data_IF_738921356143
#
_entry.id   IF_738921356143
#
_cell.length_a   1.000
_cell.length_b   1.000
_cell.length_c   1.000
_cell.angle_alpha   90.00
_cell.angle_beta   90.00
_cell.angle_gamma   90.00
#
_symmetry.space_group_name_H-M   'P 1'
#
loop_
_entity.id
_entity.type
_entity.pdbx_description
1 polymer ?
#
# COMPACT_ATOMS: atom_id res chain seq x y z
N UNK A 1 -3.67 1.15 26.24
CA UNK A 1 -2.57 1.41 25.47
C UNK A 1 -1.57 0.60 24.87
N UNK A 2 -1.20 -0.58 25.89
CA UNK A 2 0.51 -1.59 25.42
C UNK A 2 -0.84 -2.35 24.11
N UNK A 3 -1.86 -2.74 24.18
CA UNK A 3 -2.24 -3.72 23.17
C UNK A 3 -2.75 -3.13 21.86
N UNK A 4 -3.01 -1.77 21.95
CA UNK A 4 -2.66 -0.78 20.44
C UNK A 4 -1.61 -0.55 20.05
N UNK A 5 -0.77 -0.12 20.42
CA UNK A 5 0.61 -0.43 20.22
C UNK A 5 1.57 -1.64 19.88
N UNK A 6 1.14 -2.56 20.07
CA UNK A 6 1.34 -3.91 19.84
C UNK A 6 0.90 -3.99 18.03
N UNK A 7 -0.74 -4.00 18.03
CA UNK A 7 -1.29 -3.53 17.03
C UNK A 7 -0.64 -2.96 15.93
N UNK A 8 -0.10 -1.62 16.52
CA UNK A 8 0.12 -0.65 15.67
C UNK A 8 1.72 -1.37 14.94
N UNK A 9 2.28 -1.46 15.86
CA UNK A 9 3.44 -2.26 15.19
C UNK A 9 3.19 -3.63 14.56
N UNK A 10 2.40 -4.24 14.50
CA UNK A 10 2.05 -5.60 14.13
C UNK A 10 1.49 -4.79 12.56
N UNK A 11 0.83 -3.89 12.66
CA UNK A 11 0.22 -3.54 11.21
C UNK A 11 1.46 -2.96 10.01
N UNK A 12 2.29 -2.30 10.97
CA UNK A 12 3.70 -1.84 10.08
C UNK A 12 4.74 -2.77 9.58
N UNK A 13 4.92 -3.62 10.39
CA UNK A 13 5.11 -4.99 10.01
C UNK A 13 5.13 -5.71 8.94
N UNK A 14 3.80 -5.74 9.07
CA UNK A 14 2.65 -6.86 7.80
C UNK A 14 3.03 -5.65 6.53
N UNK A 15 2.94 -4.12 7.02
CA UNK A 15 2.86 -3.60 5.43
C UNK A 15 4.45 -4.16 4.86
N UNK A 16 5.23 -3.75 5.40
CA UNK A 16 6.74 -3.96 5.57
C UNK A 16 7.24 -5.39 4.59
N UNK A 17 5.96 -6.29 4.70
CA UNK A 17 6.63 -7.54 4.68
C UNK A 17 5.54 -8.72 3.65
N UNK A 18 4.37 -7.17 2.91
CA UNK A 18 3.58 -7.84 2.02
C UNK A 18 4.00 -8.44 1.16
N UNK A 19 5.44 -8.27 0.64
CA UNK A 19 6.14 -9.28 -0.55
C UNK A 19 7.05 -10.04 -0.45
N UNK A 20 6.37 -10.87 1.05
CA UNK A 20 7.32 -11.99 2.12
C UNK A 20 6.18 -12.52 2.34
N UNK A 21 6.38 -14.33 2.06
CA UNK A 21 5.61 -15.31 2.85
C UNK A 21 5.28 -14.46 4.24
N UNK A 22 3.98 -14.00 4.76
CA UNK A 22 3.48 -13.90 6.60
C UNK A 22 2.35 -15.21 7.17
N UNK A 23 3.51 -16.32 7.79
CA UNK A 23 2.29 -17.39 8.35
C UNK A 23 1.93 -16.43 9.47
N UNK A 24 1.10 -17.46 10.46
CA UNK A 24 0.26 -16.82 11.83
C UNK A 24 1.71 -16.79 12.71
N UNK A 25 2.86 -17.66 12.35
CA UNK A 25 3.21 -18.31 13.52
C UNK A 25 4.81 -17.10 13.45
N UNK A 26 4.65 -16.73 12.81
CA UNK A 26 5.62 -15.20 12.08
C UNK A 26 4.75 -14.11 12.93
N UNK A 27 3.54 -14.04 12.97
CA UNK A 27 3.36 -13.10 13.35
C UNK A 27 2.93 -12.88 14.78
N UNK A 28 2.68 -13.76 15.56
CA UNK A 28 2.32 -14.39 17.01
C UNK A 28 4.27 -14.35 17.37
N UNK A 29 5.03 -14.89 17.12
CA UNK A 29 6.73 -14.92 17.19
C UNK A 29 6.86 -13.00 17.36
N UNK A 30 6.61 -12.37 16.23
CA UNK A 30 6.56 -11.21 15.98
C UNK A 30 6.11 -10.50 17.13
N UNK A 31 4.81 -10.51 17.87
CA UNK A 31 4.27 -9.75 18.48
C UNK A 31 3.82 -10.38 19.81
N UNK A 32 4.36 -11.51 20.25
CA UNK A 32 4.77 -12.13 21.76
C UNK A 32 3.43 -12.42 22.28
N UNK A 33 2.37 -12.73 21.18
CA UNK A 33 0.92 -13.28 21.78
C UNK A 33 1.19 -14.63 21.10
N UNK A 34 0.24 -15.49 21.98
CA UNK A 34 -0.10 -16.81 21.23
C UNK A 34 -0.90 -16.55 20.10
N UNK A 35 -0.95 -17.60 18.78
CA UNK A 35 -1.88 -17.34 17.64
C UNK A 35 -3.23 -17.17 17.46
N UNK A 36 -3.84 -17.46 19.09
CA UNK A 36 -4.91 -17.62 19.18
C UNK A 36 -5.85 -16.14 19.69
N UNK A 37 -4.53 -15.60 20.66
CA UNK A 37 -4.66 -14.08 21.02
C UNK A 37 -4.71 -13.32 20.24
N UNK A 38 -3.09 -13.44 19.07
CA UNK A 38 -3.59 -12.15 17.85
C UNK A 38 -4.51 -12.42 17.25
N UNK A 39 -5.30 -13.43 16.60
CA UNK A 39 -6.84 -13.41 15.63
C UNK A 39 -7.71 -12.82 16.51
N UNK A 40 -7.47 -13.07 17.79
CA UNK A 40 -9.28 -12.50 18.51
C UNK A 40 -8.74 -10.70 18.73
N UNK A 41 -7.50 -10.76 19.16
CA UNK A 41 -7.19 -8.78 19.19
C UNK A 41 -7.15 -8.86 18.23
N UNK A 42 -6.40 -9.43 17.02
CA UNK A 42 -7.19 -8.43 15.63
C UNK A 42 -8.35 -8.48 15.12
N UNK A 43 -8.94 -9.01 15.10
CA UNK A 43 -10.79 -9.17 14.83
C UNK A 43 -11.67 -8.32 16.10
N UNK A 44 -11.02 -8.29 17.14
CA UNK A 44 -11.74 -7.15 17.67
C UNK A 44 -11.23 -5.46 17.49
N UNK A 45 -10.07 -5.30 16.77
CA UNK A 45 -9.94 -4.14 16.04
C UNK A 45 -10.14 -3.49 15.05
N UNK A 46 -9.94 -4.75 14.23
CA UNK A 46 -10.61 -4.77 12.90
C UNK A 46 -11.70 -4.80 12.39
N UNK A 47 -12.53 -5.39 13.11
CA UNK A 47 -13.90 -6.16 12.92
C UNK A 47 -13.58 -7.34 11.28
N UNK A 48 -12.01 -7.92 11.09
CA UNK A 48 -11.97 -8.45 10.28
C UNK A 48 -10.57 -9.77 10.59
N UNK A 49 -10.65 -10.77 9.90
CA UNK A 49 -9.73 -11.65 10.11
C UNK A 49 -7.87 -11.58 9.84
N UNK A 50 -7.26 -11.47 10.28
CA UNK A 50 -5.89 -11.20 9.96
C UNK A 50 -5.85 -11.88 8.47
N UNK A 51 -6.00 -12.84 8.18
CA UNK A 51 -5.55 -13.51 6.92
C UNK A 51 -6.49 -12.66 5.67
N UNK A 52 -7.59 -12.08 6.23
CA UNK A 52 -8.53 -11.76 5.18
C UNK A 52 -7.63 -9.74 4.91
N UNK A 53 -7.67 -9.43 5.78
CA UNK A 53 -6.72 -7.89 5.75
C UNK A 53 -4.85 -8.44 5.17
N UNK A 54 -4.67 -8.96 5.68
CA UNK A 54 -3.32 -9.63 4.73
C UNK A 54 -3.63 -9.58 3.00
N UNK A 55 -4.97 -10.83 2.78
CA UNK A 55 -4.91 -10.64 1.25
C UNK A 55 -5.70 -9.73 0.51
N UNK A 56 -6.52 -9.00 1.24
CA UNK A 56 -6.75 -7.45 1.33
C UNK A 56 -5.93 -6.57 0.74
N UNK A 57 -4.76 -6.33 1.21
CA UNK A 57 -3.87 -5.28 1.26
C UNK A 57 -2.32 -5.63 0.14
N UNK A 58 -2.62 -7.04 0.05
CA UNK A 58 -1.78 -7.57 -1.28
C UNK A 58 -2.78 -7.09 -2.41
N UNK A 59 -3.82 -7.74 -2.64
CA UNK A 59 -5.06 -7.13 -3.94
C UNK A 59 -4.12 -5.92 -3.75
N UNK A 60 -4.54 -4.98 -2.96
CA UNK A 60 -4.51 -3.34 -2.94
C UNK A 60 -3.14 -3.19 -3.89
N UNK A 61 -2.26 -3.60 -3.02
CA UNK A 61 -0.77 -3.49 -3.60
C UNK A 61 -0.64 -3.92 -5.22
N UNK A 62 -1.32 -4.93 -5.16
CA UNK A 62 -1.69 -5.64 -6.96
C UNK A 62 -1.73 -4.84 -7.30
N UNK A 63 -3.07 -4.04 -7.24
CA UNK A 63 -3.69 -2.78 -7.90
C UNK A 63 -3.29 -1.50 -8.33
N UNK A 64 -2.13 -1.17 -7.76
CA UNK A 64 -0.93 -0.07 -8.07
C UNK A 64 -0.13 -0.92 -8.91
N UNK A 65 0.72 -1.97 -8.83
CA UNK A 65 1.61 -2.65 -9.63
C UNK A 65 1.11 -3.16 -11.21
N UNK A 66 -0.50 -3.47 -11.19
CA UNK A 66 -1.40 -3.69 -12.46
C UNK A 66 -1.37 -2.28 -13.08
N UNK A 67 -1.62 -1.50 -12.62
CA UNK A 67 -1.84 0.40 -13.01
C UNK A 67 -0.92 0.84 -13.46
N UNK A 68 0.61 1.16 -12.91
CA UNK A 68 1.57 1.59 -12.78
C UNK A 68 2.78 0.99 -13.70
N UNK A 69 3.01 -0.38 -13.88
CA UNK A 69 3.77 -0.98 -14.25
C UNK A 69 3.41 -2.41 -15.19
N UNK A 70 4.48 -2.49 -15.88
CA UNK A 70 4.39 -3.29 -17.65
C UNK A 70 4.35 -4.80 -17.13
N UNK A 71 4.63 -5.06 -15.54
CA UNK A 71 5.03 -6.47 -15.09
C UNK A 71 3.61 -7.26 -15.52
N UNK A 72 3.71 -8.02 -16.04
CA UNK A 72 2.64 -9.28 -16.35
C UNK A 72 1.61 -9.64 -15.20
N UNK A 73 0.42 -10.07 -15.21
CA UNK A 73 -0.44 -11.02 -14.75
C UNK A 73 0.38 -11.78 -13.51
N UNK A 74 1.11 -12.87 -14.27
CA UNK A 74 1.82 -13.89 -13.32
C UNK A 74 2.63 -13.38 -12.43
N UNK A 75 4.09 -12.50 -12.97
CA UNK A 75 5.07 -11.78 -11.95
C UNK A 75 4.10 -10.93 -10.55
N UNK A 76 3.54 -10.49 -10.89
CA UNK A 76 2.20 -9.81 -10.03
C UNK A 76 2.02 -10.74 -8.75
N UNK A 77 1.22 -11.83 -9.54
CA UNK A 77 0.78 -12.87 -8.48
C UNK A 77 1.33 -13.37 -7.46
N UNK A 78 2.46 -13.46 -8.20
CA UNK A 78 3.99 -14.41 -7.98
C UNK A 78 4.29 -13.53 -6.86
N UNK A 79 4.90 -12.14 -6.88
CA UNK A 79 5.53 -11.06 -6.20
C UNK A 79 4.87 -10.60 -4.77
N UNK A 80 3.60 -10.97 -5.19
CA UNK A 80 2.67 -10.84 -3.82
C UNK A 80 1.77 -12.46 -3.26
N UNK A 81 2.19 -13.00 -3.00
CA UNK A 81 2.53 -14.76 -3.02
C UNK A 81 0.95 -15.37 -2.99
N UNK A 82 0.17 -14.85 -3.94
CA UNK A 82 -1.05 -15.93 -4.56
C UNK A 82 -0.34 -17.00 -5.42
N UNK A 83 -1.06 -18.22 -5.55
CA UNK A 83 -0.60 -19.85 -5.12
C UNK A 83 -1.09 -19.81 -7.46
N UNK A 84 -1.72 -18.70 -8.23
CA UNK A 84 -1.57 -18.97 -9.51
C UNK A 84 -2.32 -17.61 -9.86
N UNK A 85 -1.94 -17.07 -10.95
CA UNK A 85 -2.74 -15.88 -11.62
C UNK A 85 -3.50 -16.28 -11.52
N UNK A 86 -4.55 -17.37 -11.60
CA UNK A 86 -5.82 -17.59 -11.65
C UNK A 86 -6.65 -17.40 -10.45
N UNK A 87 -5.96 -18.01 -8.96
CA UNK A 87 -6.52 -17.45 -7.67
C UNK A 87 -6.56 -15.99 -7.85
N UNK A 88 -4.97 -15.27 -8.47
CA UNK A 88 -4.89 -13.69 -8.12
C UNK A 88 -6.04 -13.18 -9.06
N UNK A 89 -6.74 -13.78 -9.87
CA UNK A 89 -7.52 -12.90 -10.77
C UNK A 89 -8.73 -13.00 -10.44
N UNK A 90 -9.11 -14.66 -9.95
CA UNK A 90 -10.14 -14.51 -9.32
C UNK A 90 -10.66 -13.27 -7.84
N UNK A 91 -9.22 -13.51 -7.57
CA UNK A 91 -9.91 -12.86 -5.56
C UNK A 91 -9.62 -11.55 -6.05
N UNK A 92 -8.89 -10.89 -7.19
CA UNK A 92 -8.93 -9.37 -7.40
C UNK A 92 -10.42 -8.98 -8.35
N UNK A 93 -10.88 -9.58 -8.95
CA UNK A 93 -12.26 -9.83 -9.41
C UNK A 93 -13.44 -9.48 -8.28
N UNK A 94 -13.18 -10.25 -7.31
CA UNK A 94 -14.45 -10.53 -6.82
C UNK A 94 -14.08 -9.00 -5.24
N UNK A 95 -12.82 -8.53 -5.23
CA UNK A 95 -12.55 -7.11 -4.64
C UNK A 95 -12.98 -6.08 -5.57
N UNK A 96 -12.43 -5.47 -6.91
CA UNK A 96 -12.87 -5.21 -7.77
C UNK A 96 -13.54 -4.42 -8.66
N UNK A 97 -14.32 -5.89 -8.86
CA UNK A 97 -15.49 -5.47 -9.78
C UNK A 97 -15.00 -6.42 -11.40
N UNK A 98 -13.76 -6.12 -11.71
CA UNK A 98 -13.03 -6.66 -12.64
C UNK A 98 -11.86 -7.44 -12.80
N UNK A 99 -11.35 -7.88 -14.07
CA UNK A 99 -10.53 -8.65 -14.10
C UNK A 99 -9.11 -7.64 -14.20
N UNK A 100 -8.17 -8.16 -13.73
CA UNK A 100 -6.68 -7.31 -13.16
C UNK A 100 -6.52 -6.57 -14.83
N UNK A 101 -6.67 -7.39 -16.19
CA UNK A 101 -6.32 -7.21 -17.45
C UNK A 101 -7.20 -5.94 -17.84
N UNK A 102 -8.66 -6.21 -17.49
CA UNK A 102 -9.52 -5.04 -17.77
C UNK A 102 -8.91 -3.80 -16.74
N UNK A 103 -8.65 -3.86 -15.32
CA UNK A 103 -8.68 -2.58 -14.54
C UNK A 103 -7.14 -1.75 -15.12
N UNK A 104 -5.78 -3.10 -16.11
CA UNK A 104 -5.06 -1.74 -16.41
C UNK A 104 -5.81 -1.36 -17.78
N UNK A 105 -6.36 -1.59 -18.29
CA UNK A 105 -7.10 -0.97 -19.40
C UNK A 105 -8.02 0.43 -19.29
N UNK A 106 -8.40 0.25 -18.09
CA UNK A 106 -9.65 1.31 -18.08
C UNK A 106 -9.16 2.89 -17.76
N UNK A 107 -9.69 3.87 -18.86
CA UNK A 107 -9.01 5.20 -18.45
C UNK A 107 -9.10 6.06 -17.35
N UNK A 108 -9.99 5.61 -16.38
CA UNK A 108 -9.92 5.48 -14.89
C UNK A 108 -9.49 5.30 -13.78
N UNK A 109 -8.52 5.36 -13.14
CA UNK A 109 -8.61 4.30 -12.09
C UNK A 109 -9.02 4.87 -10.94
N UNK A 110 -9.63 3.20 -10.68
CA UNK A 110 -10.89 3.04 -9.66
C UNK A 110 -10.28 2.98 -8.42
N UNK A 111 -10.02 4.09 -7.41
CA UNK A 111 -9.53 3.92 -5.77
C UNK A 111 -10.52 3.37 -4.47
N UNK A 112 -11.69 3.35 -5.06
CA UNK A 112 -12.85 3.02 -4.44
C UNK A 112 -12.82 1.60 -3.03
N UNK A 113 -12.13 0.85 -3.87
CA UNK A 113 -11.85 -0.30 -3.06
C UNK A 113 -10.54 -0.44 -2.23
N UNK A 114 -9.52 0.22 -2.91
CA UNK A 114 -8.07 0.39 -2.50
C UNK A 114 -8.12 0.40 -0.76
N UNK A 115 -7.91 -0.23 0.07
CA UNK A 115 -7.71 -0.15 1.37
C UNK A 115 -6.55 0.22 1.63
N UNK A 116 -6.27 1.62 2.50
CA UNK A 116 -4.82 2.23 2.33
C UNK A 116 -4.26 1.51 3.58
N UNK A 117 -3.05 1.60 3.65
CA UNK A 117 -2.57 1.04 4.74
C UNK A 117 -3.18 1.58 6.03
N UNK A 118 -3.33 0.76 7.19
CA UNK A 118 -3.96 1.29 8.77
C UNK A 118 -2.72 1.69 9.35
N UNK A 119 -1.80 2.05 9.12
CA UNK A 119 -0.64 2.70 9.49
C UNK A 119 -1.67 3.92 10.95
N UNK A 120 -1.65 3.17 11.65
CA UNK A 120 -2.10 4.13 13.20
C UNK A 120 -0.87 5.62 13.00
N UNK A 121 -0.39 5.72 12.72
CA UNK A 121 0.98 6.94 13.04
C UNK A 121 -0.50 7.72 13.58
N UNK A 122 0.18 7.97 15.15
CA UNK A 122 -0.31 9.20 15.18
C UNK A 122 -0.30 10.30 14.65
N UNK A 123 -1.43 10.44 13.67
CA UNK A 123 -1.50 11.89 12.76
C UNK A 123 -1.37 12.95 14.07
N UNK A 124 -0.27 13.47 13.93
CA UNK A 124 -0.36 15.02 14.18
C UNK A 124 -1.26 15.68 13.71
N UNK A 125 -2.58 16.20 14.23
CA UNK A 125 -3.81 16.87 13.38
C UNK A 125 -3.01 17.74 12.89
N UNK A 126 -2.76 17.24 11.74
CA UNK A 126 -2.68 18.73 10.59
C UNK A 126 -3.91 19.48 11.03
N UNK A 127 -4.08 20.85 11.15
CA UNK A 127 -5.23 21.39 11.52
C UNK A 127 -4.88 21.95 10.19
N UNK A 128 -5.92 21.21 8.94
CA UNK A 128 -5.65 21.66 7.82
C UNK A 128 -7.22 22.78 8.00
N UNK A 129 -6.63 24.06 7.55
CA UNK A 129 -7.25 25.32 7.37
C UNK A 129 -7.85 25.73 5.99
N UNK A 130 -8.86 25.90 5.77
CA UNK A 130 -9.17 26.18 3.91
C UNK A 130 -8.87 27.69 4.26
N UNK A 131 -8.11 28.64 3.47
CA UNK A 131 -8.00 30.08 3.31
C UNK A 131 -8.02 30.46 2.27
N UNK A 132 -8.95 31.31 1.80
CA UNK A 132 -9.05 32.10 0.16
C UNK A 132 -7.99 32.84 0.66
N UNK A 133 -6.44 32.14 -0.22
CA UNK A 133 -5.60 33.67 -0.89
C UNK A 133 -5.98 34.82 -2.05
N UNK A 134 -5.44 35.89 -1.57
CA UNK A 134 -5.92 36.48 -2.87
C UNK A 134 -5.11 35.88 -4.44
N UNK A 135 -5.62 37.03 -5.15
CA UNK A 135 -5.14 36.57 -6.85
C UNK A 135 -3.06 36.40 -6.72
N UNK A 136 -2.67 35.00 -6.36
CA UNK A 136 -1.79 34.78 -6.13
C UNK A 136 -0.98 34.44 -7.46
N UNK A 137 0.41 34.96 -8.00
CA UNK A 137 0.47 34.53 -9.32
C UNK A 137 1.85 33.67 -8.69
N UNK A 138 1.89 32.41 -9.01
CA UNK A 138 2.75 31.58 -8.76
C UNK A 138 3.79 31.15 -10.11
N UNK A 139 5.04 31.32 -9.52
CA UNK A 139 6.10 31.12 -10.65
C UNK A 139 6.97 29.83 -10.35
N UNK A 140 7.87 28.90 -11.12
CA UNK A 140 8.14 27.46 -11.08
C UNK A 140 8.57 26.94 -12.14
N UNK A 141 9.49 26.33 -12.14
CA UNK A 141 10.07 25.73 -13.15
C UNK A 141 9.55 24.09 -13.62
N UNK A 142 9.40 23.92 -14.69
CA UNK A 142 8.64 22.40 -14.49
C UNK A 142 9.96 21.63 -15.44
N UNK A 143 10.09 20.73 -14.61
CA UNK A 143 10.93 19.64 -15.23
C UNK A 143 10.13 18.43 -15.97
N UNK A 144 10.53 17.54 -16.97
CA UNK A 144 10.53 16.66 -17.50
C UNK A 144 11.21 15.61 -17.19
N UNK A 145 10.93 14.01 -16.62
CA UNK A 145 11.61 13.20 -16.47
C UNK A 145 11.04 12.01 -16.85
N UNK A 146 11.84 10.68 -17.57
CA UNK A 146 11.03 9.75 -17.55
C UNK A 146 11.57 8.85 -17.21
N UNK A 147 10.79 8.10 -16.10
CA UNK A 147 10.93 6.88 -15.15
C UNK A 147 10.53 5.37 -15.63
N UNK A 148 11.70 4.55 -15.60
CA UNK A 148 11.18 3.24 -16.10
C UNK A 148 10.76 2.64 -14.55
N UNK A 149 9.29 2.33 -14.70
CA UNK A 149 8.72 2.11 -13.44
C UNK A 149 8.81 0.57 -12.98
N UNK A 150 9.62 -0.04 -13.91
CA UNK A 150 9.38 -1.41 -14.02
C UNK A 150 10.26 -2.01 -13.05
N UNK A 151 11.57 -1.59 -12.44
CA UNK A 151 12.32 -2.94 -11.83
C UNK A 151 12.99 -1.84 -10.64
N UNK A 152 13.08 -0.77 -10.38
CA UNK A 152 13.86 0.27 -9.80
C UNK A 152 13.73 -0.16 -8.39
N UNK A 153 13.82 0.11 -7.81
CA UNK A 153 13.72 0.14 -5.78
C UNK A 153 13.35 1.42 -5.83
N UNK A 154 12.31 1.56 -5.08
CA UNK A 154 11.54 3.06 -4.27
C UNK A 154 12.72 4.05 -3.80
N UNK A 155 13.43 3.67 -3.57
CA UNK A 155 14.83 4.63 -3.04
C UNK A 155 15.62 5.50 -4.12
N UNK A 156 15.75 5.10 -5.62
CA UNK A 156 15.91 5.29 -6.82
C UNK A 156 15.21 6.33 -7.23
N UNK A 157 13.86 5.95 -7.20
CA UNK A 157 13.25 7.11 -7.63
C UNK A 157 12.64 8.18 -6.90
N UNK A 158 12.81 8.30 -5.45
CA UNK A 158 13.50 9.24 -4.13
C UNK A 158 13.92 10.26 -4.58
N UNK A 159 15.13 9.33 -4.77
CA UNK A 159 16.80 10.44 -5.42
C UNK A 159 16.31 10.64 -6.51
N UNK A 160 16.06 10.26 -7.62
CA UNK A 160 16.03 11.41 -8.92
C UNK A 160 14.87 12.19 -8.67
N UNK A 161 13.75 12.18 -7.63
CA UNK A 161 13.15 13.72 -7.28
C UNK A 161 13.66 14.13 -7.02
N UNK A 162 14.36 14.05 -5.75
CA UNK A 162 15.21 15.02 -4.77
C UNK A 162 16.27 15.90 -5.81
N UNK A 163 16.70 15.05 -6.90
CA UNK A 163 18.04 15.79 -7.41
C UNK A 163 17.29 16.72 -8.44
N UNK A 164 15.94 16.67 -8.72
CA UNK A 164 15.51 18.09 -9.53
C UNK A 164 14.63 18.50 -8.64
N UNK A 165 14.50 18.47 -7.38
CA UNK A 165 13.83 19.76 -6.57
C UNK A 165 14.91 20.66 -6.22
N UNK A 166 14.88 21.77 -6.46
CA UNK A 166 15.35 23.37 -6.44
C UNK A 166 16.02 23.51 -4.95
N UNK A 167 17.07 24.39 -4.09
CA UNK A 167 17.51 23.59 -3.11
C UNK A 167 16.71 24.37 -1.73
N UNK A 168 15.65 25.44 -2.78
CA UNK A 168 15.05 26.52 -1.58
C UNK A 168 13.91 25.43 -1.16
N UNK A 169 13.62 24.11 -1.05
CA UNK A 169 12.70 23.29 -0.59
C UNK A 169 13.38 22.49 0.43
N UNK A 170 14.90 22.46 0.65
CA UNK A 170 15.70 21.88 1.74
C UNK A 170 15.52 22.65 2.84
N UNK A 171 14.44 22.55 3.73
CA UNK A 171 14.27 22.32 5.11
C UNK A 171 14.86 21.57 6.20
#
# INVERSE_FOLDING_TARGET
MIRQKILQQLLEWIECNLDHPISIEDIAQKSGYSRRNIQLLFRNFMHMPLGSYIRKRRLCRAAILVRLTAKSMLDIALSLHFDSQQSFSREFKKLFGCSPREYRLRDFWDLTNILPPLLTRQHQKTDCRLINLPETRIWGNSFKYDIEISNKPPDEEVKLRRNHLPDVFRI
#
